data_IF_246148897967
#
_entry.id   IF_246148897967
#
_cell.length_a   1.000
_cell.length_b   1.000
_cell.length_c   1.000
_cell.angle_alpha   90.00
_cell.angle_beta   90.00
_cell.angle_gamma   90.00
#
_symmetry.space_group_name_H-M   'P 1'
#
loop_
_entity.id
_entity.type
_entity.pdbx_description
1 polymer ?
#
# COMPACT_ATOMS: atom_id res chain seq x y z
N UNK A 1 18.25 -5.03 2.64
CA UNK A 1 17.68 -3.52 1.68
C UNK A 1 17.65 -2.87 2.37
N UNK A 2 16.08 -2.60 3.81
CA UNK A 2 15.54 -1.88 3.91
C UNK A 2 16.59 -0.87 5.39
N UNK A 3 17.20 -1.55 6.10
CA UNK A 3 18.47 -1.51 7.02
C UNK A 3 19.14 -0.60 6.24
N UNK A 4 19.79 -0.44 4.82
CA UNK A 4 20.72 0.28 3.95
C UNK A 4 19.88 1.43 3.52
N UNK A 5 18.41 1.68 3.60
CA UNK A 5 17.86 2.63 3.11
C UNK A 5 17.45 3.63 4.86
N UNK A 6 17.25 2.73 5.78
CA UNK A 6 17.06 3.91 7.05
C UNK A 6 18.41 3.72 7.77
N UNK A 7 19.58 3.99 6.90
CA UNK A 7 20.83 4.24 7.71
C UNK A 7 21.06 5.74 8.04
N UNK A 8 21.50 5.76 9.45
CA UNK A 8 21.45 7.10 9.73
C UNK A 8 22.80 7.68 8.65
N UNK A 9 23.58 7.15 8.62
CA UNK A 9 24.72 7.93 7.79
C UNK A 9 24.78 7.97 6.76
N UNK A 10 24.25 7.35 5.30
CA UNK A 10 24.23 7.17 3.82
C UNK A 10 23.08 6.65 3.73
N UNK A 11 21.77 6.62 4.53
CA UNK A 11 20.32 6.17 3.73
C UNK A 11 20.15 7.41 3.11
N UNK A 12 19.54 6.75 1.80
CA UNK A 12 19.03 7.91 0.70
C UNK A 12 17.44 8.23 1.32
N UNK A 13 17.05 7.68 1.97
CA UNK A 13 15.90 8.30 3.01
C UNK A 13 16.10 9.45 3.70
N UNK A 14 17.18 9.72 4.39
CA UNK A 14 17.47 10.68 5.28
C UNK A 14 18.23 12.25 4.49
N UNK A 15 18.60 11.59 3.12
CA UNK A 15 19.34 12.42 2.08
C UNK A 15 17.98 13.60 1.65
N UNK A 16 17.34 12.32 1.22
CA UNK A 16 16.30 12.77 0.36
C UNK A 16 15.27 13.85 1.00
N UNK A 17 15.08 14.03 2.59
CA UNK A 17 14.54 14.28 3.14
C UNK A 17 14.93 15.25 4.43
N UNK A 18 16.48 15.52 3.64
CA UNK A 18 16.96 16.65 4.78
C UNK A 18 17.27 16.09 6.54
N UNK A 19 17.31 15.10 6.38
CA UNK A 19 17.02 14.79 8.32
C UNK A 19 18.44 14.33 8.77
N UNK A 20 19.66 14.84 8.47
CA UNK A 20 20.79 14.72 8.95
C UNK A 20 20.74 12.98 9.45
N UNK A 21 21.58 12.74 10.43
CA UNK A 21 21.58 11.47 11.26
C UNK A 21 20.35 10.97 12.02
N UNK A 22 19.12 11.17 11.14
CA UNK A 22 18.18 10.27 11.72
C UNK A 22 17.89 9.42 12.35
N UNK A 23 18.20 8.34 13.47
CA UNK A 23 18.07 7.14 14.00
C UNK A 23 16.42 6.12 13.46
N UNK A 24 15.82 6.11 12.29
CA UNK A 24 14.99 5.53 12.13
C UNK A 24 14.52 4.49 13.33
N UNK A 25 15.71 3.54 12.87
CA UNK A 25 15.28 2.19 14.08
C UNK A 25 15.64 1.98 15.12
N UNK A 26 16.19 2.78 15.87
CA UNK A 26 16.57 3.57 17.32
C UNK A 26 15.78 4.31 18.22
N UNK A 27 15.24 5.37 17.46
CA UNK A 27 14.26 6.06 18.08
C UNK A 27 12.88 5.23 18.08
N UNK A 28 12.57 5.26 19.48
CA UNK A 28 11.36 4.39 19.55
C UNK A 28 9.64 4.77 18.58
N UNK A 29 9.64 6.46 18.67
CA UNK A 29 8.51 6.89 18.28
C UNK A 29 8.56 6.86 16.36
N UNK A 30 9.78 6.42 15.82
CA UNK A 30 9.95 6.07 14.33
C UNK A 30 9.91 4.85 13.82
N UNK A 31 10.75 4.04 14.88
CA UNK A 31 10.76 2.63 14.34
C UNK A 31 10.08 1.88 14.00
N UNK A 32 8.85 1.98 15.16
CA UNK A 32 7.28 1.26 14.81
C UNK A 32 6.77 1.39 13.40
N UNK A 33 6.79 2.61 12.76
CA UNK A 33 6.59 3.38 11.30
C UNK A 33 7.97 3.13 10.53
N UNK A 34 9.14 2.38 10.95
CA UNK A 34 9.81 2.50 9.98
C UNK A 34 9.95 0.49 9.35
N UNK A 35 9.15 -0.33 10.37
CA UNK A 35 9.41 -1.39 10.67
C UNK A 35 7.76 -1.85 9.31
N UNK A 36 6.59 -1.32 10.11
CA UNK A 36 5.69 -1.27 9.71
C UNK A 36 5.59 -1.14 8.15
N UNK A 37 6.19 0.09 7.63
CA UNK A 37 6.55 0.23 6.25
C UNK A 37 7.09 -0.32 5.24
N UNK A 38 8.51 -1.14 6.41
CA UNK A 38 9.09 -2.44 5.30
C UNK A 38 8.17 -3.78 5.48
N UNK A 39 7.25 -3.75 6.33
CA UNK A 39 6.62 -4.78 6.48
C UNK A 39 5.09 -4.71 5.33
N UNK A 40 4.47 -3.71 5.71
CA UNK A 40 3.36 -3.71 4.26
C UNK A 40 3.96 -3.59 2.92
N UNK A 41 5.38 -3.16 2.28
CA UNK A 41 5.81 -2.98 1.23
C UNK A 41 6.20 -4.04 0.71
N UNK A 42 6.35 -5.42 1.96
CA UNK A 42 7.12 -6.86 1.29
C UNK A 42 5.51 -7.65 1.20
N UNK A 43 4.71 -7.34 1.90
CA UNK A 43 3.17 -8.01 1.76
C UNK A 43 2.68 -7.60 0.60
N UNK A 44 2.79 -6.32 0.31
CA UNK A 44 1.74 -5.45 -0.45
C UNK A 44 1.80 -6.08 -2.23
N UNK A 45 2.62 -6.67 -2.82
CA UNK A 45 2.52 -7.66 -3.95
C UNK A 45 2.11 -8.92 -3.59
N UNK A 46 2.04 -9.53 -2.98
CA UNK A 46 1.33 -10.88 -2.52
C UNK A 46 -0.71 -10.24 -2.13
N UNK A 47 -1.10 -9.18 -1.54
CA UNK A 47 -2.14 -8.77 -1.26
C UNK A 47 -2.67 -8.11 -2.72
N UNK A 48 -1.88 -7.64 -3.78
CA UNK A 48 -2.54 -7.03 -5.14
C UNK A 48 -2.72 -8.51 -6.32
N UNK A 49 -2.04 -9.22 -6.16
CA UNK A 49 -2.28 -10.47 -6.37
C UNK A 49 -3.36 -11.45 -6.04
N UNK A 50 -4.01 -11.19 -4.48
CA UNK A 50 -5.02 -11.84 -4.47
C UNK A 50 -6.32 -10.93 -4.63
N UNK A 51 -5.74 -9.43 -4.32
CA UNK A 51 -7.51 -8.79 -5.28
C UNK A 51 -7.53 -8.86 -6.21
N UNK A 52 -6.21 -9.02 -6.90
CA UNK A 52 -6.60 -9.42 -8.46
C UNK A 52 -7.50 -10.56 -8.81
N UNK A 53 -6.79 -11.27 -8.16
CA UNK A 53 -7.52 -12.89 -8.10
C UNK A 53 -9.10 -12.78 -7.80
N UNK A 54 -9.21 -11.85 -7.02
CA UNK A 54 -10.71 -12.05 -6.79
C UNK A 54 -11.15 -11.24 -7.50
N UNK A 55 -11.14 -10.05 -7.72
CA UNK A 55 -11.51 -9.06 -8.58
C UNK A 55 -11.92 -9.94 -10.20
N UNK A 56 -10.75 -10.71 -10.47
CA UNK A 56 -10.95 -11.78 -11.46
C UNK A 56 -12.10 -12.76 -11.58
N UNK A 57 -13.02 -13.28 -10.54
CA UNK A 57 -13.82 -13.65 -9.89
C UNK A 57 -15.58 -13.05 -10.32
N UNK A 58 -15.05 -11.55 -10.34
CA UNK A 58 -16.27 -10.71 -10.39
C UNK A 58 -17.36 -10.75 -11.78
N UNK A 59 -18.25 -11.21 -12.01
CA UNK A 59 -19.08 -11.12 -12.93
C UNK A 59 -19.13 -9.84 -14.03
N UNK A 60 -19.40 -9.47 -14.95
CA UNK A 60 -19.08 -8.48 -15.52
C UNK A 60 -20.35 -7.74 -16.04
N UNK A 61 -21.24 -9.04 -15.88
CA UNK A 61 -22.92 -8.34 -15.94
C UNK A 61 -23.14 -7.42 -15.06
N UNK A 62 -22.31 -7.51 -13.52
CA UNK A 62 -22.81 -6.69 -12.37
C UNK A 62 -22.51 -4.86 -12.74
N UNK A 63 -21.25 -4.77 -13.34
CA UNK A 63 -20.95 -3.96 -13.95
C UNK A 63 -21.66 -3.22 -14.86
N UNK A 64 -22.40 -4.05 -15.59
CA UNK A 64 -22.68 -3.57 -16.82
C UNK A 64 -24.29 -2.74 -15.95
N UNK A 65 -25.11 -3.67 -15.43
CA UNK A 65 -26.06 -3.76 -14.66
C UNK A 65 -25.89 -2.21 -13.96
N UNK A 66 -25.24 -1.48 -13.41
CA UNK A 66 -24.79 -0.71 -12.49
C UNK A 66 -24.24 -0.14 -13.20
N UNK A 67 -24.22 0.19 -14.71
CA UNK A 67 -23.96 1.06 -15.71
C UNK A 67 -25.32 1.34 -16.02
N UNK A 68 -26.21 0.70 -15.98
CA UNK A 68 -27.75 0.97 -16.78
C UNK A 68 -28.09 1.75 -15.24
N UNK A 69 -28.08 1.46 -14.32
CA UNK A 69 -28.72 2.15 -12.97
C UNK A 69 -28.08 3.59 -12.67
N UNK A 70 -27.29 3.53 -13.70
CA UNK A 70 -26.12 5.12 -13.65
C UNK A 70 -25.53 5.10 -11.85
N UNK A 71 -25.17 3.96 -11.34
CA UNK A 71 -24.13 4.03 -10.15
C UNK A 71 -23.37 4.82 -10.60
N UNK A 72 -23.17 5.62 -9.25
CA UNK A 72 -21.46 6.35 -8.78
C UNK A 72 -20.71 5.51 -9.06
N UNK A 73 -19.24 6.39 -9.13
CA UNK A 73 -17.92 5.12 -9.57
C UNK A 73 -17.64 4.82 -7.78
N UNK A 74 -17.99 5.54 -6.92
CA UNK A 74 -17.79 5.32 -5.36
C UNK A 74 -19.28 4.05 -4.88
N UNK A 75 -20.12 4.43 -5.28
CA UNK A 75 -20.49 2.97 -5.17
C UNK A 75 -20.31 1.56 -6.05
N UNK A 76 -19.89 1.26 -7.08
CA UNK A 76 -19.76 0.39 -7.61
C UNK A 76 -18.42 -0.18 -6.99
N UNK A 77 -17.35 0.44 -6.99
CA UNK A 77 -15.79 0.61 -6.51
C UNK A 77 -16.48 -0.30 -4.63
N UNK A 78 -17.01 0.20 -3.94
CA UNK A 78 -17.24 -0.20 -3.10
C UNK A 78 -18.27 -1.27 -2.42
N UNK A 79 -19.25 -1.57 -3.43
CA UNK A 79 -20.64 -2.43 -3.62
C UNK A 79 -20.23 -3.80 -4.47
N UNK A 80 -19.21 -3.21 -5.38
CA UNK A 80 -18.99 -4.33 -6.62
C UNK A 80 -17.88 -4.89 -6.89
N UNK A 81 -16.73 -3.81 -6.62
CA UNK A 81 -15.09 -4.24 -6.99
C UNK A 81 -14.22 -4.90 -5.81
N UNK A 82 -14.99 -3.91 -4.87
CA UNK A 82 -14.40 -4.48 -3.27
C UNK A 82 -14.84 -5.71 -2.85
N UNK A 83 -13.46 -6.66 -2.77
CA UNK A 83 -14.52 -8.08 -2.09
C UNK A 83 -14.80 -7.74 -0.92
#
# INVERSE_FOLDING_TARGET
FWQLLYSPSWGPINYVFGLGDFAWLSNPDSALYAVAITDIWMWSPFVMLLSLAGLSAVPQHLYEAAAIDRASWWYTFTRITLP
#
